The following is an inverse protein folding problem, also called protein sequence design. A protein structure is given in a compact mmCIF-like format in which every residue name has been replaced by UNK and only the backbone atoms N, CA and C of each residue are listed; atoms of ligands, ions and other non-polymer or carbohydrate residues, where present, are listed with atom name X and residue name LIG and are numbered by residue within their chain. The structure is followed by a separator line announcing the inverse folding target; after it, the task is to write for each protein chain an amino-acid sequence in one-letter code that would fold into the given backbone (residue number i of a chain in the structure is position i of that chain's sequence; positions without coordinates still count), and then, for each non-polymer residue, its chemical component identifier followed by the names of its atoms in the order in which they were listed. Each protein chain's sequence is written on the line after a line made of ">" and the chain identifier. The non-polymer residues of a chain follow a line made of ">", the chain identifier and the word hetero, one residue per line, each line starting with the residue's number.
data_IF_323256082183
#
_entry.id   IF_323256082183
#
_cell.length_a   1.000
_cell.length_b   1.000
_cell.length_c   1.000
_cell.angle_alpha   90.00
_cell.angle_beta   90.00
_cell.angle_gamma   90.00
#
_symmetry.space_group_name_H-M   'P 1'
#
loop_
_entity.id
_entity.type
_entity.pdbx_description
1 polymer ?
#
# COMPACT_ATOMS: atom_id res chain seq x y z
N UNK A 1 4.47 -14.89 -16.68
CA UNK A 1 5.72 -14.68 -16.06
C UNK A 1 5.46 -14.25 -14.53
N UNK A 2 5.36 -15.32 -13.77
CA UNK A 2 4.51 -14.94 -12.47
C UNK A 2 5.82 -13.73 -11.37
N UNK A 3 4.74 -12.37 -11.54
CA UNK A 3 5.64 -11.41 -10.92
C UNK A 3 5.71 -12.10 -9.36
N UNK A 4 7.18 -12.39 -9.08
CA UNK A 4 7.62 -12.89 -7.79
C UNK A 4 7.11 -12.09 -6.77
N UNK A 5 5.92 -12.32 -5.51
CA UNK A 5 5.22 -11.45 -4.88
C UNK A 5 6.59 -11.29 -4.04
N UNK A 6 7.16 -9.06 -3.80
CA UNK A 6 8.16 -9.51 -3.02
C UNK A 6 7.40 -9.32 -1.74
N UNK A 7 8.04 -9.68 -1.16
CA UNK A 7 7.21 -10.04 0.65
C UNK A 7 7.73 -8.17 0.79
N UNK A 8 7.10 -7.71 1.61
CA UNK A 8 7.36 -6.84 2.59
C UNK A 8 8.75 -6.82 2.84
N UNK A 9 8.95 -8.13 3.96
CA UNK A 9 10.34 -8.74 4.59
C UNK A 9 11.71 -8.04 3.56
N UNK A 10 11.35 -8.37 2.19
CA UNK A 10 12.42 -8.30 1.13
C UNK A 10 12.42 -7.18 0.70
N UNK A 11 11.35 -5.71 0.43
CA UNK A 11 11.85 -4.89 0.06
C UNK A 11 12.01 -4.10 1.39
N UNK A 12 11.85 -4.23 2.93
CA UNK A 12 12.92 -3.63 3.94
C UNK A 12 14.07 -3.90 3.83
N UNK A 13 14.75 -5.31 3.87
CA UNK A 13 15.79 -5.75 3.49
C UNK A 13 16.73 -4.76 2.49
N UNK A 14 16.52 -4.67 1.69
CA UNK A 14 16.84 -4.26 0.02
C UNK A 14 16.93 -2.73 0.48
N UNK A 15 15.93 -2.04 1.28
CA UNK A 15 16.38 -0.42 1.41
C UNK A 15 16.94 -0.47 2.37
N UNK A 16 16.93 -1.17 3.57
CA UNK A 16 17.31 -1.06 4.99
C UNK A 16 18.91 -1.25 4.78
N UNK A 17 18.89 -2.13 4.26
CA UNK A 17 20.53 -2.89 4.27
C UNK A 17 20.73 -4.00 5.66
N UNK A 18 21.26 -4.80 5.33
CA UNK A 18 21.26 -6.31 6.23
C UNK A 18 22.27 -5.54 7.61
N UNK A 19 22.16 -4.37 7.87
CA UNK A 19 23.94 -4.17 8.50
C UNK A 19 23.35 -2.63 9.55
N UNK A 20 22.12 -1.75 9.66
CA UNK A 20 22.10 -0.59 9.95
C UNK A 20 21.31 -0.25 11.25
N UNK A 21 20.28 -1.10 10.77
CA UNK A 21 18.77 -1.00 11.68
C UNK A 21 18.84 -1.54 13.01
N UNK A 22 19.08 -0.52 14.21
CA UNK A 22 19.38 -1.44 15.43
C UNK A 22 17.70 -1.77 16.12
N UNK A 23 16.76 -1.41 15.40
CA UNK A 23 15.33 -1.34 15.66
C UNK A 23 14.49 -1.21 14.58
N UNK A 24 13.74 -1.95 14.39
CA UNK A 24 12.53 -2.09 12.71
C UNK A 24 11.05 -2.38 13.71
N UNK A 25 10.28 -1.46 13.57
CA UNK A 25 8.94 -1.47 13.94
C UNK A 25 8.20 -1.30 12.80
N UNK A 26 7.40 -2.65 12.26
CA UNK A 26 6.38 -2.78 11.37
C UNK A 26 4.75 -2.12 12.14
N UNK A 27 4.21 -1.21 11.67
CA UNK A 27 2.99 -0.66 11.88
C UNK A 27 1.99 -0.57 10.68
N UNK A 28 0.93 -1.94 11.17
CA UNK A 28 -0.24 -2.22 10.19
C UNK A 28 -0.96 -1.05 10.01
N UNK A 29 -1.23 -0.08 8.69
CA UNK A 29 -2.64 0.79 8.80
C UNK A 29 -3.70 -0.02 7.59
N UNK A 30 -4.38 -0.41 8.37
CA UNK A 30 -5.94 -0.77 7.36
C UNK A 30 -6.61 0.44 6.77
N UNK A 31 -6.60 0.91 5.55
CA UNK A 31 -7.33 1.98 5.11
C UNK A 31 -9.00 1.56 5.63
N UNK A 32 -9.92 2.48 6.18
CA UNK A 32 -11.47 2.46 6.09
C UNK A 32 -12.11 1.44 4.76
N UNK A 33 -13.25 0.82 4.81
CA UNK A 33 -13.51 0.09 3.59
C UNK A 33 -14.12 0.73 2.36
N UNK A 34 -13.76 1.91 2.36
CA UNK A 34 -14.43 2.64 1.32
C UNK A 34 -12.93 3.15 0.56
N UNK A 35 -11.68 2.95 1.03
CA UNK A 35 -10.39 2.92 0.14
C UNK A 35 -9.80 2.05 0.86
N UNK A 36 -9.41 0.85 -0.49
CA UNK A 36 -8.66 -0.49 -0.09
C UNK A 36 -7.35 -0.64 -0.22
N UNK A 37 -6.97 0.83 0.15
CA UNK A 37 -5.37 0.83 0.39
C UNK A 37 -5.18 0.47 1.93
N UNK A 38 -4.00 -0.78 1.42
CA UNK A 38 -3.73 -1.55 2.70
C UNK A 38 -2.15 -1.23 2.56
N UNK A 39 -1.97 -0.59 3.71
CA UNK A 39 -0.24 0.42 4.03
C UNK A 39 0.09 -0.24 5.07
N UNK A 40 1.62 -0.30 5.30
CA UNK A 40 2.52 -0.36 6.60
C UNK A 40 3.60 0.73 6.79
N UNK A 41 3.41 1.17 7.87
CA UNK A 41 4.45 1.85 8.06
C UNK A 41 5.66 1.21 8.46
N UNK A 42 7.11 1.28 7.83
CA UNK A 42 7.77 0.71 8.39
C UNK A 42 9.04 1.61 8.79
N UNK A 43 9.40 1.67 10.01
CA UNK A 43 10.39 2.39 10.90
C UNK A 43 11.30 1.99 11.45
N UNK A 44 12.39 2.42 10.95
CA UNK A 44 14.24 1.84 11.47
C UNK A 44 14.53 3.06 12.45
N UNK A 45 15.63 2.68 13.10
CA UNK A 45 16.66 3.50 14.05
C UNK A 45 17.49 2.82 13.78
N UNK A 46 18.13 3.41 13.61
CA UNK A 46 20.30 3.15 13.56
C UNK A 46 21.15 4.23 14.13
N UNK A 47 22.03 4.21 13.82
CA UNK A 47 23.46 5.03 14.28
C UNK A 47 23.18 6.33 13.63
N UNK A 48 22.74 6.29 12.55
CA UNK A 48 22.72 7.52 11.47
C UNK A 48 21.52 7.99 11.94
N UNK A 49 20.20 7.49 12.64
CA UNK A 49 19.02 8.17 12.68
C UNK A 49 17.82 7.82 12.86
N UNK A 50 16.91 7.69 12.42
CA UNK A 50 15.29 7.50 12.25
C UNK A 50 14.71 7.59 10.97
N UNK A 51 14.52 6.78 10.36
CA UNK A 51 13.19 6.64 9.19
C UNK A 51 12.41 6.21 9.02
N UNK A 52 11.47 6.47 8.30
CA UNK A 52 9.75 5.78 8.44
C UNK A 52 9.14 5.75 6.88
N UNK A 53 9.42 4.83 6.63
CA UNK A 53 8.94 4.62 5.33
C UNK A 53 7.37 3.90 4.53
N UNK A 54 6.60 4.45 3.99
CA UNK A 54 5.17 3.33 3.56
C UNK A 54 4.92 2.92 2.99
N UNK A 55 4.87 1.57 2.88
CA UNK A 55 4.60 0.98 1.98
C UNK A 55 2.97 0.29 1.60
N UNK A 56 2.52 0.02 0.05
CA UNK A 56 1.59 0.30 -0.39
C UNK A 56 1.08 -0.97 -0.95
N UNK A 57 0.15 -1.58 -0.07
CA UNK A 57 -0.19 -2.83 -1.30
C UNK A 57 -0.97 -2.90 -1.91
N UNK A 58 -0.17 -3.47 -3.39
CA UNK A 58 -0.71 -3.09 -4.64
C UNK A 58 -2.13 -4.40 -5.26
N UNK A 59 -3.03 -4.20 -5.67
CA UNK A 59 -3.94 -5.18 -6.12
C UNK A 59 -2.82 -6.86 -6.99
N UNK A 60 -1.95 -6.69 -7.46
CA UNK A 60 -1.10 -7.50 -7.79
C UNK A 60 -0.61 -8.43 -6.93
N UNK A 61 -0.47 -7.83 -5.34
CA UNK A 61 0.09 -8.42 -4.11
C UNK A 61 1.68 -8.25 -4.63
N UNK A 62 2.00 -7.10 -4.88
CA UNK A 62 3.20 -6.37 -4.61
C UNK A 62 3.13 -5.47 -3.68
N UNK A 63 4.27 -5.21 -2.92
CA UNK A 63 4.46 -3.51 -1.85
C UNK A 63 5.48 -3.12 -3.03
N UNK A 64 5.11 -1.99 -2.39
CA UNK A 64 5.54 -0.83 -3.29
C UNK A 64 5.22 0.73 -2.76
N UNK A 65 6.31 1.75 -2.63
CA UNK A 65 6.64 2.95 -1.95
C UNK A 65 5.51 4.17 -2.37
N UNK A 66 4.68 3.86 -3.59
CA UNK A 66 4.31 4.77 -4.05
C UNK A 66 2.75 4.15 -4.12
N UNK A 67 1.51 4.88 -3.64
CA UNK A 67 0.46 4.76 -3.60
C UNK A 67 -0.35 3.74 -5.11
N UNK A 68 -1.15 2.97 -4.56
CA UNK A 68 -1.74 2.26 -5.81
C UNK A 68 -2.47 3.68 -6.76
N UNK A 69 -2.78 3.09 -7.99
CA UNK A 69 -3.86 4.07 -8.96
C UNK A 69 -4.97 4.78 -7.90
N UNK A 70 -5.40 5.66 -7.54
CA UNK A 70 -6.81 6.01 -6.91
C UNK A 70 -7.74 5.11 -8.63
N UNK A 71 -8.95 4.36 -7.95
CA UNK A 71 -9.97 3.83 -8.66
C UNK A 71 -10.22 5.30 -9.45
N UNK A 72 -10.03 5.25 -10.60
CA UNK A 72 -11.03 6.04 -11.37
C UNK A 72 -12.39 5.63 -10.98
N UNK A 73 -13.17 6.90 -10.63
CA UNK A 73 -14.75 6.73 -10.66
C UNK A 73 -14.98 5.87 -12.33
N UNK A 74 -15.08 4.97 -12.49
CA UNK A 74 -15.59 4.46 -13.31
C UNK A 74 -17.66 5.09 -13.41
N UNK A 75 -17.45 6.04 -14.84
CA UNK A 75 -18.84 6.98 -14.57
C UNK A 75 -19.66 5.94 -15.19
N UNK A 76 -20.45 4.64 -13.86
CA UNK A 76 -21.36 4.29 -14.24
C UNK A 76 -22.29 5.09 -14.63
N UNK A 77 -22.92 4.69 -16.29
CA UNK A 77 -23.82 5.54 -16.69
C UNK A 77 -25.21 5.23 -15.94
N UNK A 78 -25.81 6.03 -14.94
CA UNK A 78 -26.94 6.32 -14.33
C UNK A 78 -27.67 5.31 -15.05
N UNK A 79 -28.71 4.27 -14.30
CA UNK A 79 -29.84 3.37 -14.62
C UNK A 79 -30.97 4.87 -14.57
N UNK A 80 -31.33 4.72 -15.94
CA UNK A 80 -32.64 5.52 -16.24
C UNK A 80 -33.60 4.91 -15.65
N UNK A 81 -33.85 4.80 -14.41
CA UNK A 81 -35.09 4.98 -14.09
C UNK A 81 -36.06 5.97 -14.34
N UNK A 82 -36.64 5.31 -15.61
CA UNK A 82 -38.10 5.29 -16.64
C UNK A 82 -38.88 5.70 -14.84
N UNK A 83 -38.92 6.59 -14.89
CA UNK A 83 -40.48 6.85 -14.08
C UNK A 83 -41.79 7.42 -15.39
N UNK A 84 -42.56 6.80 -15.44
CA UNK A 84 -43.66 7.14 -15.63
C UNK A 84 -44.44 7.65 -14.66
N UNK A 85 -45.08 8.79 -14.80
CA UNK A 85 -46.34 9.23 -13.59
C UNK A 85 -47.07 9.95 -14.94
N UNK A 86 -48.71 9.39 -15.08
CA UNK A 86 -49.75 9.88 -15.67
C UNK A 86 -50.31 11.33 -15.98
#
# INVERSE_FOLDING_TARGET
>A
MAGRQRSLRRVVESWLGTHGATDIRVTRFSGTRRKRCRCVRVEASGERGKLAILFFRHDDGSWCVFPPAPSRPFMGAEPETHVSLQ
#
